data_IF_916489643659
#
_entry.id   IF_916489643659
#
_cell.length_a   1.000
_cell.length_b   1.000
_cell.length_c   1.000
_cell.angle_alpha   90.00
_cell.angle_beta   90.00
_cell.angle_gamma   90.00
#
_symmetry.space_group_name_H-M   'P 1'
#
loop_
_entity.id
_entity.type
_entity.pdbx_description
1 polymer ?
#
# COMPACT_ATOMS: atom_id res chain seq x y z
N UNK A 1 -0.39 3.06 18.60
CA UNK A 1 0.13 2.28 17.59
C UNK A 1 1.22 3.26 17.07
N UNK A 2 2.28 2.57 16.96
CA UNK A 2 3.70 2.67 15.94
C UNK A 2 3.14 3.29 14.28
N UNK A 3 3.74 4.16 13.99
CA UNK A 3 3.34 4.78 12.68
C UNK A 3 5.05 4.98 11.98
N UNK A 4 5.45 4.68 10.74
CA UNK A 4 6.05 4.86 10.11
C UNK A 4 5.61 5.64 8.71
N UNK A 5 6.42 6.72 8.71
CA UNK A 5 5.62 7.30 7.49
C UNK A 5 7.30 7.66 6.25
N UNK A 6 6.66 6.69 5.02
CA UNK A 6 7.94 6.57 4.06
C UNK A 6 7.76 7.43 2.92
N UNK A 7 8.46 8.59 3.06
CA UNK A 7 7.72 9.77 2.20
C UNK A 7 9.07 10.82 1.76
N UNK A 8 9.52 11.32 0.84
CA UNK A 8 10.77 12.01 -0.13
C UNK A 8 10.49 13.45 -0.28
N UNK A 9 8.94 13.76 -0.15
CA UNK A 9 8.74 15.06 0.20
C UNK A 9 7.91 15.65 1.46
N UNK A 10 9.14 16.37 1.96
CA UNK A 10 9.01 17.44 3.19
C UNK A 10 7.71 17.61 3.52
N UNK A 11 6.79 18.10 2.60
CA UNK A 11 5.80 18.91 2.80
C UNK A 11 4.63 18.05 2.99
N UNK A 12 4.82 17.26 1.69
CA UNK A 12 3.76 15.79 2.36
C UNK A 12 3.66 15.04 2.97
N UNK A 13 4.75 14.99 4.04
CA UNK A 13 4.94 14.40 4.90
C UNK A 13 4.36 14.75 6.63
N UNK A 14 4.86 16.22 6.52
CA UNK A 14 4.20 16.87 7.21
C UNK A 14 2.66 17.45 7.34
N UNK A 15 2.25 17.04 6.18
CA UNK A 15 0.83 17.53 5.95
C UNK A 15 0.28 16.42 6.77
N UNK A 16 0.71 14.91 6.28
CA UNK A 16 0.06 13.63 6.94
C UNK A 16 0.67 13.47 8.41
N UNK A 17 1.91 13.76 8.78
CA UNK A 17 1.61 14.03 10.57
C UNK A 17 0.74 14.99 10.90
N UNK A 18 0.52 16.02 10.62
CA UNK A 18 -0.80 17.06 11.36
C UNK A 18 -1.93 16.38 10.87
N UNK A 19 -2.09 15.58 9.77
CA UNK A 19 -3.87 15.15 10.01
C UNK A 19 -3.63 14.01 10.64
N UNK A 20 -2.82 13.09 10.98
CA UNK A 20 -2.93 12.10 11.49
C UNK A 20 -3.08 12.44 13.54
N UNK A 21 -1.91 13.39 13.33
CA UNK A 21 -1.96 13.89 14.87
C UNK A 21 -3.38 14.96 15.30
N UNK A 22 -4.05 14.76 14.47
CA UNK A 22 -4.95 15.76 14.41
C UNK A 22 -6.81 14.83 15.25
N UNK A 23 -6.55 13.52 14.37
CA UNK A 23 -7.84 12.64 13.85
C UNK A 23 -7.01 11.45 14.86
N UNK A 24 -6.04 11.31 15.02
CA UNK A 24 -5.41 9.73 15.52
C UNK A 24 -4.33 9.99 16.58
N UNK A 25 -4.81 10.41 17.95
CA UNK A 25 -4.19 10.84 19.25
C UNK A 25 -3.59 9.62 19.58
N UNK A 26 -4.05 8.60 19.31
CA UNK A 26 -3.40 7.07 19.31
C UNK A 26 -2.61 6.51 18.67
N UNK A 27 -2.02 7.38 17.42
CA UNK A 27 -1.05 6.44 16.76
C UNK A 27 -0.11 7.83 16.98
N UNK A 28 0.98 6.89 17.05
CA UNK A 28 2.48 8.12 17.20
C UNK A 28 3.40 7.87 16.34
N UNK A 29 3.58 8.57 15.03
CA UNK A 29 4.78 8.40 14.17
C UNK A 29 6.28 8.72 14.60
N UNK A 30 6.95 7.28 14.75
CA UNK A 30 7.83 6.70 15.69
C UNK A 30 9.28 6.84 14.44
N UNK A 31 8.81 7.28 13.46
CA UNK A 31 9.89 7.56 12.62
C UNK A 31 9.31 8.11 11.23
N UNK A 32 10.24 9.00 10.16
CA UNK A 32 10.21 8.98 9.36
C UNK A 32 11.96 8.66 8.66
N UNK A 33 11.57 8.58 6.87
CA UNK A 33 12.16 8.16 5.68
C UNK A 33 12.04 8.59 4.51
N UNK A 34 13.01 8.82 3.85
CA UNK A 34 12.80 9.16 2.84
C UNK A 34 12.97 8.82 1.16
N UNK A 35 13.53 7.69 1.58
CA UNK A 35 14.43 6.62 0.51
C UNK A 35 13.85 5.23 0.56
N UNK A 36 13.92 4.07 -0.35
CA UNK A 36 13.75 3.19 -0.50
C UNK A 36 15.35 2.28 0.48
N UNK A 37 16.56 2.61 0.38
CA UNK A 37 17.69 2.74 1.23
C UNK A 37 17.97 3.04 2.56
N UNK A 38 17.15 4.13 3.48
CA UNK A 38 16.77 4.27 4.09
C UNK A 38 15.82 3.59 4.93
N UNK A 39 14.51 3.39 4.37
CA UNK A 39 13.35 2.43 4.79
C UNK A 39 14.28 1.46 5.31
N UNK A 40 14.79 0.57 4.17
CA UNK A 40 15.31 -0.45 4.60
C UNK A 40 16.51 -0.63 5.61
N UNK A 41 16.84 -0.22 6.17
CA UNK A 41 17.95 0.27 7.09
C UNK A 41 17.64 0.72 8.09
N UNK A 42 16.52 1.29 8.21
CA UNK A 42 15.54 1.55 9.58
C UNK A 42 14.88 -0.08 9.88
N UNK A 43 14.20 0.03 8.79
CA UNK A 43 13.09 -1.92 9.40
C UNK A 43 13.98 -2.75 9.70
N UNK A 44 15.45 -2.81 9.14
CA UNK A 44 16.37 -3.85 10.12
C UNK A 44 16.71 -3.76 11.31
N UNK A 45 16.55 -2.18 11.80
CA UNK A 45 16.59 -2.24 13.42
C UNK A 45 15.88 -2.77 13.87
N UNK A 46 15.99 -3.93 15.02
CA UNK A 46 14.74 -4.76 15.78
C UNK A 46 14.24 -3.74 17.04
N UNK A 47 14.81 -2.77 17.36
CA UNK A 47 13.97 -1.54 18.03
C UNK A 47 12.90 -0.98 17.45
N UNK A 48 12.79 -0.82 15.99
CA UNK A 48 12.09 0.02 15.29
C UNK A 48 10.70 -1.12 14.76
N UNK A 49 9.76 -0.52 15.49
CA UNK A 49 8.80 -1.61 15.45
C UNK A 49 7.32 -0.82 15.47
N UNK A 50 7.17 -0.59 14.15
CA UNK A 50 6.19 -0.20 13.58
C UNK A 50 4.89 -1.25 12.64
N UNK A 51 3.15 -1.02 13.76
CA UNK A 51 2.24 -1.24 13.51
C UNK A 51 1.66 -0.91 12.07
N UNK A 52 1.94 0.07 11.88
CA UNK A 52 1.26 0.93 9.99
C UNK A 52 2.42 1.89 9.84
N UNK A 53 2.87 1.22 8.34
CA UNK A 53 3.78 1.90 7.67
C UNK A 53 2.06 2.63 6.59
N UNK A 54 2.62 4.24 6.52
CA UNK A 54 2.03 5.26 5.28
C UNK A 54 2.99 5.06 4.11
N UNK A 55 3.04 4.41 3.01
CA UNK A 55 4.54 4.20 2.22
C UNK A 55 4.02 5.25 1.08
N UNK A 56 5.21 6.09 0.41
CA UNK A 56 4.85 6.68 -1.03
C UNK A 56 5.26 5.51 -2.11
N UNK A 57 4.74 5.44 -3.06
CA UNK A 57 5.19 4.78 -3.92
C UNK A 57 6.59 5.11 -4.62
N UNK A 58 6.54 6.64 -5.33
CA UNK A 58 7.86 6.95 -5.77
C UNK A 58 8.60 7.15 -4.75
N UNK A 59 9.95 7.26 -4.25
CA UNK A 59 10.71 7.60 -3.47
C UNK A 59 12.27 8.44 -4.22
N UNK A 60 12.82 9.46 -3.25
CA UNK A 60 14.12 9.45 -4.37
C UNK A 60 15.02 8.79 -4.93
N UNK A 61 14.92 7.77 -4.33
CA UNK A 61 16.28 6.68 -4.87
C UNK A 61 15.20 5.34 -5.41
N UNK A 62 14.44 5.45 -6.03
CA UNK A 62 13.37 4.33 -6.69
C UNK A 62 11.98 3.64 -6.09
N UNK A 63 11.41 3.06 -6.35
CA UNK A 63 9.79 2.93 -6.09
C UNK A 63 9.97 2.11 -4.86
N UNK A 64 9.19 1.87 -3.97
CA UNK A 64 8.73 1.24 -2.53
C UNK A 64 8.87 0.11 -2.51
N UNK A 65 8.38 -0.86 -3.90
CA UNK A 65 8.24 -2.00 -4.19
C UNK A 65 9.98 -2.47 -4.31
N UNK A 66 10.48 -2.05 -3.99
CA UNK A 66 12.30 -2.75 -3.90
C UNK A 66 12.43 -2.59 -2.39
N UNK A 67 11.77 -2.25 -1.37
CA UNK A 67 11.92 -2.32 -0.13
C UNK A 67 11.45 -3.84 -0.07
N UNK A 68 10.29 -4.45 -0.30
CA UNK A 68 9.48 -5.78 -0.22
C UNK A 68 10.45 -6.45 -0.64
N UNK A 69 11.75 -6.12 -1.66
CA UNK A 69 12.36 -7.00 -2.09
C UNK A 69 13.69 -7.27 -1.36
N UNK A 70 13.96 -6.36 -0.49
CA UNK A 70 15.18 -6.38 0.32
C UNK A 70 15.27 -6.79 1.81
N UNK A 71 13.96 -6.45 2.18
CA UNK A 71 13.27 -6.66 3.82
C UNK A 71 12.16 -6.81 3.90
N UNK A 72 12.03 -7.77 4.99
CA UNK A 72 10.82 -8.25 5.74
C UNK A 72 10.03 -7.36 6.03
N UNK A 73 8.42 -6.56 5.17
CA UNK A 73 8.03 -5.65 6.16
C UNK A 73 6.72 -6.44 6.73
N UNK A 74 6.83 -6.64 8.35
CA UNK A 74 6.03 -7.36 9.29
C UNK A 74 4.69 -6.43 9.14
N UNK A 75 4.72 -4.97 8.56
CA UNK A 75 3.67 -3.93 9.59
C UNK A 75 2.53 -4.02 8.60
N UNK A 76 1.34 -3.79 8.76
CA UNK A 76 0.07 -3.28 7.68
C UNK A 76 1.04 -1.35 6.73
N UNK A 77 0.81 -1.88 5.46
CA UNK A 77 1.06 -0.93 4.86
C UNK A 77 -0.20 -0.28 4.00
N UNK A 78 -0.27 0.90 3.97
CA UNK A 78 -0.69 2.03 3.24
C UNK A 78 -0.37 2.53 2.28
N UNK A 79 -0.59 2.40 1.07
CA UNK A 79 0.22 3.27 -0.32
C UNK A 79 -0.07 4.38 -0.45
N UNK A 80 0.37 5.24 -0.58
CA UNK A 80 -0.04 6.44 -0.52
C UNK A 80 0.97 7.37 -2.02
N UNK A 81 0.26 8.05 -2.68
CA UNK A 81 0.62 8.59 -4.21
C UNK A 81 0.30 9.36 -4.98
N UNK A 82 0.83 10.18 -6.14
CA UNK A 82 -0.14 10.93 -6.88
C UNK A 82 -0.87 10.01 -8.37
N UNK A 83 0.01 8.68 -8.23
CA UNK A 83 -0.76 8.22 -9.12
C UNK A 83 -1.79 7.54 -9.22
N UNK A 84 -2.68 7.10 -10.15
CA UNK A 84 -3.30 6.33 -9.62
C UNK A 84 -2.85 4.50 -10.80
N UNK A 85 -2.39 4.58 -11.73
CA UNK A 85 -1.77 3.67 -12.03
C UNK A 85 -0.94 2.22 -10.89
N UNK A 86 -0.90 2.84 -10.04
CA UNK A 86 0.53 1.76 -8.94
C UNK A 86 -0.63 1.13 -8.29
N UNK A 87 -2.06 1.05 -8.32
CA UNK A 87 -3.07 0.58 -7.31
C UNK A 87 -2.60 -0.98 -7.24
N UNK A 88 -2.80 -1.64 -8.61
CA UNK A 88 -2.60 -3.09 -8.90
C UNK A 88 -1.83 -3.71 -8.04
N UNK A 89 -0.45 -3.05 -8.48
CA UNK A 89 0.99 -2.89 -7.69
C UNK A 89 0.96 -3.18 -6.11
N UNK A 90 0.63 -1.77 -5.35
CA UNK A 90 0.10 -1.73 -4.20
C UNK A 90 -0.19 -3.02 -3.63
N UNK A 91 -1.87 -3.55 -4.27
CA UNK A 91 -2.68 -4.89 -3.94
C UNK A 91 -1.32 -5.84 -4.05
N UNK A 92 -0.50 -6.01 -5.17
CA UNK A 92 0.05 -7.26 -5.03
C UNK A 92 1.21 -7.01 -4.05
N UNK A 93 1.69 -5.77 -3.90
CA UNK A 93 2.64 -5.92 -2.27
C UNK A 93 2.03 -6.34 -1.12
N UNK A 94 0.74 -7.02 -0.59
CA UNK A 94 -0.05 -6.74 0.45
C UNK A 94 -0.25 -5.73 1.19
N UNK A 95 -0.14 -4.78 0.43
CA UNK A 95 -0.62 -3.43 1.03
C UNK A 95 -2.33 -3.58 1.64
N UNK A 96 -2.41 -2.94 2.60
CA UNK A 96 -4.01 -3.09 3.23
C UNK A 96 -4.61 -1.85 2.72
N UNK A 97 -4.30 -1.41 1.96
CA UNK A 97 -5.07 0.32 1.34
C UNK A 97 -4.44 0.88 0.66
N UNK A 98 -4.60 1.50 -0.47
CA UNK A 98 -4.01 2.89 -1.59
C UNK A 98 -4.66 3.62 -1.21
N UNK A 99 -3.75 5.05 -1.20
CA UNK A 99 -4.32 6.22 -0.80
C UNK A 99 -3.86 7.21 -2.14
N UNK A 100 -4.41 7.80 -2.63
CA UNK A 100 -4.26 8.95 -3.60
C UNK A 100 -4.07 10.40 -2.73
N UNK A 101 -2.93 11.16 -3.36
CA UNK A 101 -2.70 12.66 -3.07
C UNK A 101 -3.07 13.46 -3.71
N UNK A 102 -4.13 14.19 -2.98
CA UNK A 102 -4.12 15.04 -1.80
C UNK A 102 -5.20 13.58 -1.02
N UNK A 103 -4.01 13.87 0.22
CA UNK A 103 -5.14 12.01 0.96
C UNK A 103 -6.44 13.10 1.36
N UNK A 104 -7.45 12.72 1.02
CA UNK A 104 -8.93 12.67 1.59
C UNK A 104 -8.93 11.82 3.14
N UNK A 105 -9.37 12.79 3.95
CA UNK A 105 -9.39 12.39 5.53
C UNK A 105 -10.91 10.92 5.33
N UNK A 106 -11.50 11.03 4.75
CA UNK A 106 -12.67 9.99 4.68
C UNK A 106 -12.08 8.55 4.49
N UNK A 107 -10.85 8.78 2.97
CA UNK A 107 -10.24 7.53 2.85
C UNK A 107 -9.68 7.53 3.39
N UNK A 108 -8.65 8.27 4.17
CA UNK A 108 -7.71 7.89 5.55
C UNK A 108 -8.61 6.98 6.56
N UNK A 109 -9.03 7.72 6.73
CA UNK A 109 -10.50 6.74 7.63
C UNK A 109 -10.68 5.28 7.26
N UNK A 110 -11.37 5.01 6.47
CA UNK A 110 -11.31 3.66 6.31
C UNK A 110 -9.84 3.20 5.97
N UNK A 111 -8.86 3.23 5.87
CA UNK A 111 -7.70 2.78 5.17
C UNK A 111 -6.81 2.69 6.59
N UNK A 112 -7.23 3.21 7.72
CA UNK A 112 -6.78 3.30 9.18
C UNK A 112 -7.84 2.25 9.73
N UNK A 113 -9.08 2.32 9.65
CA UNK A 113 -10.42 1.62 10.31
C UNK A 113 -9.62 -0.23 9.50
N UNK A 114 -9.57 -0.31 8.21
CA UNK A 114 -8.77 -1.37 8.13
C UNK A 114 -7.56 -2.15 8.62
N UNK A 115 -6.29 -1.47 9.03
CA UNK A 115 -5.24 -1.47 9.73
C UNK A 115 -5.98 -1.96 11.19
N UNK A 116 -7.20 -1.80 11.20
CA UNK A 116 -7.52 -2.03 13.20
C UNK A 116 -8.07 -3.24 13.24
N UNK A 117 -8.57 -3.39 11.78
CA UNK A 117 -9.42 -5.01 12.25
C UNK A 117 -7.92 -6.08 12.33
N UNK A 118 -8.58 -7.19 13.25
CA UNK A 118 -7.23 -8.30 13.40
C UNK A 118 -7.92 -9.11 12.09
N UNK A 119 -6.82 -10.43 11.41
CA UNK A 119 -6.61 -10.66 9.92
C UNK A 119 -7.91 -11.59 10.19
N UNK A 120 -8.78 -11.49 9.74
CA UNK A 120 -9.76 -12.00 9.34
C UNK A 120 -10.84 -11.33 7.89
N UNK A 121 -10.22 -11.89 6.99
CA UNK A 121 -11.26 -11.39 5.51
C UNK A 121 -10.74 -10.17 5.44
N UNK A 122 -9.74 -9.52 4.24
CA UNK A 122 -10.14 -8.79 3.58
C UNK A 122 -11.05 -8.80 2.20
N UNK A 123 -12.03 -8.05 2.18
CA UNK A 123 -12.83 -7.90 1.17
C UNK A 123 -12.33 -7.25 0.14
N UNK A 124 -11.37 -7.69 -0.63
CA UNK A 124 -10.97 -8.21 -1.73
C UNK A 124 -11.90 -7.37 -2.77
N UNK A 125 -13.44 -7.44 -2.52
CA UNK A 125 -14.15 -6.76 -3.70
C UNK A 125 -14.41 -5.49 -3.42
N UNK A 126 -14.89 -5.46 -2.24
CA UNK A 126 -14.79 -3.65 -1.47
C UNK A 126 -14.04 -3.22 -1.89
N UNK A 127 -12.81 -4.19 -1.83
CA UNK A 127 -11.23 -2.68 -2.04
C UNK A 127 -11.26 -2.36 -3.65
N UNK A 128 -11.67 -3.04 -4.25
CA UNK A 128 -11.84 -3.47 -6.31
C UNK A 128 -12.87 -2.52 -6.09
N UNK A 129 -14.25 -2.23 -6.11
CA UNK A 129 -15.27 -0.95 -5.71
C UNK A 129 -14.39 0.00 -5.25
N UNK A 130 -14.21 0.47 -4.60
CA UNK A 130 -13.48 1.96 -3.92
C UNK A 130 -12.20 2.09 -4.94
N UNK A 131 -11.86 1.35 -5.73
CA UNK A 131 -10.88 1.71 -6.89
C UNK A 131 -11.52 2.06 -8.15
N UNK A 132 -12.72 1.60 -8.25
CA UNK A 132 -13.31 1.85 -9.99
C UNK A 132 -13.42 0.94 -10.59
N UNK A 133 -12.40 -0.37 -9.98
CA UNK A 133 -12.64 -1.49 -10.88
C UNK A 133 -13.12 -2.43 -10.97
N UNK A 134 -14.35 -2.54 -10.08
CA UNK A 134 -15.41 -3.62 -10.07
C UNK A 134 -16.89 -3.49 -11.18
N UNK A 135 -16.07 -4.50 -12.12
CA UNK A 135 -17.60 -4.80 -13.06
C UNK A 135 -18.35 -5.70 -12.20
N UNK A 136 -19.45 -5.30 -12.29
CA UNK A 136 -20.99 -6.26 -11.64
C UNK A 136 -20.65 -7.52 -12.16
N UNK A 137 -20.23 -8.60 -11.53
CA UNK A 137 -20.75 -9.74 -11.82
C UNK A 137 -21.25 -10.97 -10.72
N UNK A 138 -21.96 -11.21 -10.66
CA UNK A 138 -22.63 -12.16 -9.43
C UNK A 138 -22.45 -13.42 -8.64
N UNK A 139 -22.56 -13.17 -7.32
CA UNK A 139 -22.45 -13.82 -6.57
C UNK A 139 -21.61 -15.23 -6.72
N UNK A 140 -20.58 -15.96 -5.71
CA UNK A 140 -20.19 -17.09 -5.68
C UNK A 140 -18.89 -17.72 -6.05
N UNK A 141 -17.95 -17.26 -4.87
CA UNK A 141 -16.64 -17.72 -4.08
C UNK A 141 -15.64 -17.25 -3.59
N UNK A 142 -15.44 -17.80 -2.20
CA UNK A 142 -14.31 -17.45 -2.25
C UNK A 142 -13.07 -17.88 -2.44
N UNK A 143 -12.38 -17.00 -2.80
CA UNK A 143 -11.09 -17.05 -3.76
C UNK A 143 -9.90 -16.82 -2.65
N UNK A 144 -9.23 -17.98 -2.43
CA UNK A 144 -8.19 -17.64 -1.74
C UNK A 144 -6.71 -17.10 -2.62
N UNK A 145 -6.13 -16.26 -1.90
CA UNK A 145 -4.71 -15.62 -2.48
C UNK A 145 -4.17 -16.68 -2.92
N UNK A 146 -4.20 -17.33 -2.81
CA UNK A 146 -2.76 -18.57 -3.15
C UNK A 146 -3.62 -18.25 -5.17
N UNK A 147 -5.18 -18.56 -6.09
CA UNK A 147 -5.38 -17.90 -6.98
C UNK A 147 -4.97 -17.16 -7.56
N UNK A 148 -5.14 -16.19 -6.85
CA UNK A 148 -4.81 -14.87 -7.40
C UNK A 148 -3.33 -13.91 -8.85
N UNK A 149 -2.39 -15.22 -8.34
CA UNK A 149 -1.34 -15.24 -8.63
C UNK A 149 -1.15 -15.72 -10.23
N UNK A 150 -2.71 -16.46 -9.97
CA UNK A 150 -2.46 -17.42 -11.50
C UNK A 150 -3.35 -16.66 -12.54
N UNK A 151 -4.14 -16.11 -11.87
CA UNK A 151 -5.10 -15.35 -12.77
C UNK A 151 -4.09 -14.22 -13.03
N UNK A 152 -3.39 -13.10 -12.68
CA UNK A 152 -2.37 -12.46 -12.72
C UNK A 152 -1.41 -12.81 -14.09
N UNK A 153 -0.86 -14.33 -14.05
CA UNK A 153 -0.19 -14.47 -15.06
C UNK A 153 -0.91 -14.82 -16.54
N UNK A 154 -1.89 -15.26 -16.28
CA UNK A 154 -3.03 -15.12 -17.84
C UNK A 154 -3.34 -14.15 -17.96
N UNK A 155 -3.71 -12.82 -17.08
CA UNK A 155 -3.63 -11.41 -18.23
C UNK A 155 -2.32 -11.05 -18.44
N UNK A 156 -1.41 -11.47 -18.01
CA UNK A 156 0.23 -10.69 -18.47
C UNK A 156 0.14 -11.65 -19.61
N UNK A 157 -0.36 -12.99 -19.98
CA UNK A 157 0.77 -13.45 -21.09
C UNK A 157 -0.86 -13.12 -22.10
N UNK A 158 -1.86 -12.56 -21.91
CA UNK A 158 -2.73 -12.22 -23.01
C UNK A 158 -2.45 -10.49 -23.68
N UNK A 159 -1.94 -9.83 -23.04
CA UNK A 159 -1.59 -8.43 -22.93
C UNK A 159 -0.73 -8.07 -23.95
N UNK A 160 0.22 -8.90 -24.25
CA UNK A 160 1.29 -8.87 -25.51
C UNK A 160 0.97 -9.04 -26.45
N UNK A 161 1.01 -8.45 -27.32
CA UNK A 161 0.52 -8.46 -29.18
C UNK A 161 2.12 -9.01 -29.46
N UNK A 162 2.11 -10.46 -29.96
CA UNK A 162 3.39 -10.90 -30.64
C UNK A 162 3.06 -10.85 -31.82
N UNK A 163 3.85 -9.61 -32.21
CA UNK A 163 4.26 -9.08 -33.55
C UNK A 163 5.68 -9.72 -33.85
N UNK A 164 5.31 -10.87 -34.50
CA UNK A 164 6.56 -11.40 -35.30
C UNK A 164 6.67 -11.30 -36.64
N UNK A 165 7.53 -10.00 -37.27
CA UNK A 165 7.90 -10.30 -38.40
C UNK A 165 8.67 -10.91 -38.86
N UNK A 166 8.49 -11.90 -39.49
CA UNK A 166 9.26 -12.53 -40.92
C UNK A 166 10.07 -11.35 -42.12
#
# INVERSE_FOLDING_TARGET
>A
MNVLIVEDEIMAQKSLIRVLAKHYPDMDVIGTTTSVKGTVAWLEDPANKPDIIFMDVELSDGVCFEIFRQTEVKAKVIMTTAYDSYALKAFEAGSVDYLLKPIDVDALQRAVSRCRVKEGNVDVDALLRSLGMAKEEKKDKVFSLKNFCLLYHIILLNSIPFKIKF
#
